data_IF_327071254908
#
_entry.id   IF_327071254908
#
_cell.length_a   1.000
_cell.length_b   1.000
_cell.length_c   1.000
_cell.angle_alpha   90.00
_cell.angle_beta   90.00
_cell.angle_gamma   90.00
#
_symmetry.space_group_name_H-M   'P 1'
#
loop_
_entity.id
_entity.type
_entity.pdbx_description
1 polymer ?
#
# COMPACT_ATOMS: atom_id res chain seq x y z
N UNK A 1 -3.25 6.37 0.11
CA UNK A 1 -3.09 6.85 -1.69
C UNK A 1 -3.43 5.80 -2.07
N UNK A 2 -4.11 5.74 -3.83
CA UNK A 2 -4.12 4.73 -4.23
C UNK A 2 -4.59 5.17 -5.70
N UNK A 3 -3.91 3.88 -6.69
CA UNK A 3 -4.61 4.59 -7.93
C UNK A 3 -6.02 4.39 -8.20
N UNK A 4 -6.47 5.56 -8.40
CA UNK A 4 -8.11 5.70 -8.73
C UNK A 4 -8.37 6.43 -9.98
N UNK A 5 -7.06 6.87 -11.20
CA UNK A 5 -7.23 7.09 -12.25
C UNK A 5 -6.02 6.03 -12.88
N UNK A 6 -5.93 6.53 -14.17
CA UNK A 6 -4.90 5.86 -14.85
C UNK A 6 -5.07 4.04 -14.87
N UNK A 7 -3.85 3.77 -15.24
CA UNK A 7 -3.85 2.30 -15.91
C UNK A 7 -3.92 1.31 -15.02
N UNK A 8 -3.67 1.30 -13.39
CA UNK A 8 -4.12 0.59 -12.55
C UNK A 8 -5.12 0.99 -11.41
N UNK A 9 -5.95 2.31 -11.93
CA UNK A 9 -7.26 2.23 -11.41
C UNK A 9 -8.63 1.75 -11.47
N UNK A 10 -8.21 0.52 -11.63
CA UNK A 10 -9.47 -0.49 -11.93
C UNK A 10 -9.03 -1.51 -10.31
N UNK A 11 -7.55 -1.48 -10.24
CA UNK A 11 -7.01 -2.27 -9.21
C UNK A 11 -7.08 -1.34 -7.75
N UNK A 12 -6.41 0.02 -8.11
CA UNK A 12 -6.61 0.78 -6.75
C UNK A 12 -7.79 0.40 -6.38
N UNK A 13 -9.13 1.01 -7.08
CA UNK A 13 -10.70 0.84 -6.74
C UNK A 13 -10.53 -0.56 -5.91
N UNK A 14 -10.16 -1.63 -6.52
CA UNK A 14 -10.28 -2.75 -5.51
C UNK A 14 -9.56 -2.42 -4.31
N UNK A 15 -8.63 -1.97 -3.97
CA UNK A 15 -8.01 -1.92 -2.34
C UNK A 15 -8.99 -0.74 -1.85
N UNK A 16 -9.78 0.04 -2.75
CA UNK A 16 -9.91 1.42 -1.88
C UNK A 16 -11.21 1.01 -1.37
N UNK A 17 -12.02 -0.34 -1.80
CA UNK A 17 -13.57 -0.98 -1.59
C UNK A 17 -13.12 -1.55 -0.59
N UNK A 18 -11.85 -2.36 -0.24
CA UNK A 18 -11.66 -2.94 0.56
C UNK A 18 -11.28 -2.29 2.07
N UNK A 19 -10.55 -0.99 2.12
CA UNK A 19 -10.53 -0.43 3.22
C UNK A 19 -11.35 0.32 2.89
N UNK A 20 -12.80 0.44 2.68
CA UNK A 20 -14.15 1.26 2.79
C UNK A 20 -14.92 0.25 3.93
N UNK A 21 -14.73 -0.98 3.22
CA UNK A 21 -15.45 -2.25 3.97
C UNK A 21 -14.99 -2.69 5.17
N UNK A 22 -13.65 -2.51 5.40
CA UNK A 22 -13.00 -2.76 7.30
C UNK A 22 -13.54 -1.60 7.51
N UNK A 23 -13.24 -0.69 7.40
CA UNK A 23 -13.54 0.92 7.86
C UNK A 23 -15.13 0.34 8.32
N UNK A 24 -16.37 0.40 7.28
CA UNK A 24 -17.39 -0.11 7.53
C UNK A 24 -17.69 -0.45 9.27
N UNK A 25 -17.30 -2.30 8.75
CA UNK A 25 -17.19 -2.54 10.01
C UNK A 25 -16.44 -2.22 11.30
N UNK A 26 -15.01 -1.46 11.14
CA UNK A 26 -14.56 -0.74 12.31
C UNK A 26 -14.23 0.33 12.25
N UNK A 27 -15.51 1.26 11.88
CA UNK A 27 -15.07 3.29 12.01
C UNK A 27 -14.41 3.88 13.09
N UNK A 28 -14.01 3.31 14.14
CA UNK A 28 -13.56 3.77 15.58
C UNK A 28 -12.54 2.72 16.13
N UNK A 29 -11.63 3.65 16.70
CA UNK A 29 -10.35 2.86 17.43
C UNK A 29 -10.32 3.19 19.13
N UNK A 30 -10.33 2.38 19.74
CA UNK A 30 -9.93 2.83 21.43
C UNK A 30 -8.19 2.46 21.67
N UNK A 31 -8.01 4.18 22.11
CA UNK A 31 -6.73 3.62 22.46
C UNK A 31 -6.86 4.39 23.75
N UNK A 32 -6.10 3.56 24.62
CA UNK A 32 -6.22 3.75 25.95
C UNK A 32 -7.80 3.78 26.51
N UNK A 33 -8.41 4.95 27.60
CA UNK A 33 -10.24 4.79 27.78
C UNK A 33 -10.66 5.92 26.97
N UNK A 34 -10.07 6.36 25.70
CA UNK A 34 -10.81 7.05 24.72
C UNK A 34 -10.77 6.10 23.45
N UNK A 35 -12.47 6.44 22.54
CA UNK A 35 -12.84 6.16 21.36
C UNK A 35 -12.64 7.23 20.66
N UNK A 36 -11.79 7.01 19.54
CA UNK A 36 -11.65 7.92 18.14
C UNK A 36 -12.17 7.50 16.72
N UNK A 37 -13.31 7.63 16.05
CA UNK A 37 -13.52 8.16 15.15
C UNK A 37 -12.24 8.01 13.60
N UNK A 38 -12.39 6.73 12.97
CA UNK A 38 -11.23 6.80 12.06
C UNK A 38 -11.81 7.26 10.73
N UNK A 39 -11.06 7.98 10.24
CA UNK A 39 -11.38 9.02 8.93
C UNK A 39 -10.37 8.48 8.18
N UNK A 40 -10.85 8.44 6.65
CA UNK A 40 -10.30 8.46 5.64
C UNK A 40 -10.13 9.67 4.42
N UNK A 41 -8.50 9.63 4.83
CA UNK A 41 -8.27 10.67 3.77
C UNK A 41 -7.34 9.67 2.78
N UNK A 42 -8.28 9.85 1.71
CA UNK A 42 -8.38 9.15 0.04
C UNK A 42 -7.83 9.92 -1.33
N UNK A 43 -6.59 9.75 -1.28
CA UNK A 43 -5.92 10.62 -2.07
C UNK A 43 -5.12 9.45 -3.78
N UNK A 44 -5.60 9.65 -4.87
CA UNK A 44 -5.32 9.26 -5.82
C UNK A 44 -3.85 9.74 -6.56
N UNK A 45 -3.18 8.42 -6.97
CA UNK A 45 -2.37 8.80 -7.28
C UNK A 45 -1.70 8.73 -8.52
N UNK A 46 -2.97 8.44 -9.49
CA UNK A 46 -2.88 8.57 -10.66
C UNK A 46 -2.46 7.41 -11.56
N UNK A 47 -1.68 6.36 -10.69
CA UNK A 47 -0.71 5.15 -11.17
C UNK A 47 0.89 5.84 -11.90
N UNK A 48 1.36 7.16 -11.55
CA UNK A 48 2.13 8.41 -12.47
C UNK A 48 3.35 8.19 -10.98
N UNK A 49 4.04 8.53 -10.92
CA UNK A 49 5.56 8.68 -10.15
C UNK A 49 5.16 10.04 -9.25
N UNK A 50 4.90 11.07 -10.02
CA UNK A 50 4.58 12.54 -9.76
C UNK A 50 3.74 12.70 -8.99
N UNK A 51 2.73 12.18 -9.95
CA UNK A 51 1.65 12.51 -8.82
C UNK A 51 1.50 11.86 -7.86
N UNK A 52 2.22 10.11 -7.56
CA UNK A 52 1.98 9.70 -6.24
C UNK A 52 3.14 10.19 -5.31
N UNK A 53 3.97 10.97 -5.49
CA UNK A 53 4.83 11.79 -4.36
C UNK A 53 3.98 13.02 -4.20
N UNK A 54 3.32 13.67 -4.68
CA UNK A 54 2.22 14.76 -4.35
C UNK A 54 0.83 14.25 -3.42
N UNK A 55 0.48 13.20 -3.91
CA UNK A 55 -0.14 12.72 -2.87
C UNK A 55 0.44 12.26 -1.45
N UNK A 56 1.76 12.17 -1.69
CA UNK A 56 2.46 11.19 -0.34
C UNK A 56 2.85 12.38 0.57
N UNK A 57 3.12 13.77 -0.16
CA UNK A 57 3.31 14.80 0.53
C UNK A 57 2.18 15.91 0.95
N UNK A 58 1.11 15.27 0.30
CA UNK A 58 -0.28 15.83 0.80
C UNK A 58 -1.03 15.14 2.09
N UNK A 59 -0.37 13.85 1.86
CA UNK A 59 -0.86 12.90 3.55
C UNK A 59 -0.63 13.16 4.70
N UNK A 60 0.87 14.03 4.48
CA UNK A 60 2.09 14.27 5.21
C UNK A 60 2.01 15.57 5.82
N UNK A 61 1.27 16.37 4.99
CA UNK A 61 0.72 17.95 5.33
C UNK A 61 -0.42 18.14 5.99
N UNK A 62 -1.64 16.67 5.49
CA UNK A 62 -2.63 16.95 6.22
C UNK A 62 -2.75 15.78 7.60
N UNK A 63 -1.44 15.78 8.07
CA UNK A 63 -1.03 14.92 9.31
C UNK A 63 -2.17 13.53 9.67
N UNK A 64 -1.86 12.85 8.95
CA UNK A 64 -2.47 11.26 8.64
C UNK A 64 -1.40 10.54 9.62
N UNK A 65 -2.04 9.77 10.32
CA UNK A 65 -1.35 8.73 11.23
C UNK A 65 -0.69 7.67 10.46
N UNK A 66 -1.46 6.97 9.72
CA UNK A 66 -0.89 6.30 9.15
C UNK A 66 -1.30 5.97 7.43
N UNK A 67 -0.42 5.44 6.28
CA UNK A 67 -1.00 4.92 4.94
C UNK A 67 -1.32 4.06 4.98
N UNK A 68 -2.27 3.80 4.15
CA UNK A 68 -2.54 2.84 3.75
C UNK A 68 -2.52 2.77 1.90
N UNK A 69 -1.81 1.54 1.36
CA UNK A 69 -1.85 1.75 0.10
C UNK A 69 -0.01 1.65 -0.65
N UNK A 70 0.35 1.09 -1.81
CA UNK A 70 -0.56 1.43 -2.60
C UNK A 70 -0.65 0.13 -3.46
N UNK A 71 -1.47 0.21 -4.76
CA UNK A 71 -1.58 -1.11 -5.89
C UNK A 71 -0.34 -1.08 -6.66
N UNK A 72 0.18 0.08 -7.07
CA UNK A 72 1.45 -0.38 -7.82
C UNK A 72 2.58 -0.18 -7.36
N UNK A 73 4.08 -0.80 -7.60
CA UNK A 73 5.13 -0.94 -6.49
C UNK A 73 5.80 0.45 -7.47
N UNK A 74 5.62 1.06 -8.51
CA UNK A 74 6.20 1.95 -8.78
C UNK A 74 5.92 3.72 -7.99
N UNK A 75 4.48 3.98 -8.13
CA UNK A 75 3.91 4.72 -7.56
C UNK A 75 4.49 4.49 -5.59
N UNK A 76 4.52 3.35 -4.86
CA UNK A 76 5.22 2.69 -3.38
C UNK A 76 6.51 3.35 -3.39
N UNK A 77 7.31 2.93 -4.50
CA UNK A 77 9.03 3.50 -4.43
C UNK A 77 8.77 5.08 -4.52
N UNK A 78 8.16 5.33 -5.27
CA UNK A 78 7.99 7.44 -5.65
C UNK A 78 7.79 7.66 -4.13
N UNK A 79 6.94 7.55 -3.59
CA UNK A 79 6.39 7.95 -2.49
C UNK A 79 7.04 7.64 -1.10
N UNK A 80 7.19 6.82 -1.25
CA UNK A 80 8.12 5.93 -0.13
C UNK A 80 9.06 6.79 0.75
N UNK A 81 10.05 7.44 0.05
CA UNK A 81 11.21 8.41 0.71
C UNK A 81 10.35 9.67 1.33
N UNK A 82 8.94 9.93 1.49
CA UNK A 82 8.70 10.92 1.80
C UNK A 82 7.68 10.42 3.05
N UNK A 83 7.61 9.64 3.20
CA UNK A 83 6.89 8.71 4.15
C UNK A 83 8.14 8.15 5.34
N UNK A 84 9.15 7.74 4.82
CA UNK A 84 10.41 7.93 5.70
C UNK A 84 10.58 8.63 5.94
N UNK A 85 11.15 10.42 5.15
CA UNK A 85 11.85 11.01 5.67
C UNK A 85 10.76 12.21 7.19
N UNK A 86 9.22 11.45 6.77
CA UNK A 86 8.30 12.03 7.73
C UNK A 86 8.33 11.33 8.95
N UNK A 87 8.62 9.97 9.02
CA UNK A 87 8.73 9.33 10.29
C UNK A 87 7.06 8.95 10.14
N UNK A 88 6.26 8.83 8.87
CA UNK A 88 5.12 8.29 8.90
C UNK A 88 4.58 7.07 8.53
N UNK A 89 4.35 6.21 9.00
CA UNK A 89 4.22 4.78 8.70
C UNK A 89 3.18 4.72 7.79
N UNK A 90 3.44 3.82 6.53
CA UNK A 90 2.75 3.28 5.42
C UNK A 90 2.61 1.87 5.19
N UNK A 91 1.75 1.27 5.13
CA UNK A 91 1.28 -0.38 4.72
C UNK A 91 1.14 0.09 3.35
N UNK A 92 1.95 -1.02 1.93
CA UNK A 92 1.81 -1.63 0.99
C UNK A 92 1.00 -2.57 1.06
N UNK A 93 -0.30 -2.37 0.27
CA UNK A 93 -1.71 -3.07 0.05
C UNK A 93 -1.22 -4.37 -1.03
N UNK A 94 -0.62 -3.49 -2.09
CA UNK A 94 -0.16 -5.48 -3.13
C UNK A 94 1.26 -4.95 -3.91
N UNK A 95 2.05 -3.20 -3.50
CA UNK A 95 3.06 -3.29 -4.52
C UNK A 95 4.38 -4.14 -3.68
N UNK A 96 4.46 -5.62 -4.50
CA UNK A 96 4.96 -6.55 -4.36
C UNK A 96 7.08 -6.28 -4.25
N UNK A 97 6.83 -5.41 -5.10
CA UNK A 97 8.43 -5.54 -5.01
C UNK A 97 9.23 -5.08 -4.19
N UNK A 98 10.60 -5.68 -3.91
CA UNK A 98 11.36 -5.44 -2.80
C UNK A 98 11.66 -3.40 -2.49
N UNK A 99 11.91 -3.39 -3.41
CA UNK A 99 12.68 -2.04 -3.08
C UNK A 99 11.52 -1.18 -2.47
N UNK A 100 10.22 -1.42 -2.50
CA UNK A 100 9.45 -0.69 -1.64
C UNK A 100 9.78 -0.77 -0.31
N UNK A 101 10.26 -1.54 0.30
CA UNK A 101 10.41 -1.54 1.62
C UNK A 101 11.79 -1.92 2.22
N UNK A 102 12.13 -2.31 1.13
CA UNK A 102 14.35 -2.08 1.44
C UNK A 102 14.93 -1.46 2.00
N UNK A 103 15.49 -1.04 2.82
CA UNK A 103 16.48 -0.14 3.63
C UNK A 103 14.81 1.33 4.08
N UNK A 104 13.87 0.63 4.67
CA UNK A 104 12.63 1.46 5.38
C UNK A 104 12.35 0.98 6.58
N UNK A 105 13.08 2.30 7.48
CA UNK A 105 12.15 1.99 8.85
C UNK A 105 10.56 2.47 9.16
N UNK A 106 10.06 3.08 8.05
CA UNK A 106 8.61 3.72 8.23
C UNK A 106 7.48 3.27 7.23
N UNK A 107 8.07 2.12 5.99
CA UNK A 107 7.44 1.38 5.34
C UNK A 107 7.38 -0.08 4.90
N UNK A 108 6.12 -0.46 5.43
CA UNK A 108 5.63 -1.92 5.90
C UNK A 108 4.89 -2.52 4.52
N UNK A 109 4.76 -3.42 4.33
CA UNK A 109 3.43 -4.14 2.86
C UNK A 109 2.55 -5.44 4.02
N UNK A 110 1.87 -5.73 3.85
CA UNK A 110 1.14 -7.39 3.72
C UNK A 110 0.81 -8.06 3.03
N UNK A 111 1.74 -7.84 1.51
CA UNK A 111 1.70 -8.57 0.59
C UNK A 111 2.88 -8.99 -0.20
N UNK A 112 2.93 -10.22 -0.29
CA UNK A 112 4.18 -11.37 -1.06
C UNK A 112 5.24 -10.32 -1.96
N UNK A 113 6.49 -10.92 -1.69
CA UNK A 113 7.39 -10.61 -2.44
C UNK A 113 7.56 -11.35 -3.46
N UNK A 114 7.78 -10.30 -5.20
CA UNK A 114 7.88 -10.65 -6.17
C UNK A 114 9.20 -12.39 -6.36
N UNK A 115 10.13 -11.79 -5.32
CA UNK A 115 11.12 -13.18 -5.46
C UNK A 115 10.57 -14.34 -4.70
N UNK A 116 9.58 -14.06 -3.61
CA UNK A 116 8.62 -15.20 -3.03
C UNK A 116 7.98 -15.87 -3.87
N UNK A 117 7.32 -15.17 -4.78
CA UNK A 117 6.27 -15.58 -5.23
C UNK A 117 6.65 -15.92 -6.85
N UNK A 118 7.47 -15.83 -7.35
CA UNK A 118 8.69 -16.33 -7.81
C UNK A 118 9.06 -17.71 -7.90
N UNK A 119 9.30 -17.89 -6.43
CA UNK A 119 9.78 -19.46 -6.22
C UNK A 119 9.38 -20.28 -5.70
N UNK A 120 8.17 -20.12 -5.48
CA UNK A 120 6.87 -20.59 -5.40
C UNK A 120 6.43 -20.86 -6.19
N UNK A 121 6.14 -20.04 -7.52
CA UNK A 121 5.50 -21.01 -8.80
C UNK A 121 6.52 -21.95 -9.52
N UNK A 122 8.08 -21.15 -9.72
CA UNK A 122 9.02 -22.08 -10.16
C UNK A 122 9.03 -23.45 -9.41
N UNK A 123 9.17 -23.55 -8.18
CA UNK A 123 8.60 -24.87 -7.16
C UNK A 123 7.39 -25.95 -7.95
N UNK A 124 6.69 -24.88 -7.92
CA UNK A 124 5.11 -25.30 -8.79
C UNK A 124 5.22 -26.11 -9.85
N UNK A 125 5.90 -25.07 -10.72
CA UNK A 125 5.85 -25.85 -12.17
C UNK A 125 6.83 -27.25 -12.10
N UNK A 126 7.99 -27.30 -11.10
CA UNK A 126 8.71 -27.94 -11.50
C UNK A 126 8.10 -29.31 -11.11
N UNK A 127 7.17 -29.28 -9.83
CA UNK A 127 6.54 -30.63 -9.19
C UNK A 127 5.36 -31.17 -10.06
N UNK A 128 5.14 -30.22 -11.01
CA UNK A 128 3.63 -30.65 -12.11
C UNK A 128 4.41 -31.35 -13.40
N UNK A 129 5.76 -30.73 -13.80
CA UNK A 129 6.57 -31.83 -14.69
C UNK A 129 6.75 -32.79 -14.25
N UNK A 130 7.48 -33.40 -12.69
CA UNK A 130 8.15 -34.33 -12.38
C UNK A 130 7.26 -35.50 -11.96
N UNK A 131 6.01 -34.67 -11.63
CA UNK A 131 4.62 -35.80 -11.39
C UNK A 131 4.08 -35.93 -12.62
N UNK A 132 3.98 -36.07 -13.70
CA UNK A 132 3.70 -36.54 -15.09
C UNK A 132 4.59 -37.45 -15.66
#
# INVERSE_FOLDING_TARGET
YQPLSGKNGAGGKQELLGIQYAHSLKPTIKVGDTEYEVVLDVQDNGSDDSTGKTAAAKLVADKNLVVLGSYGSGVSIAGSETFESAGLPAVGCSCTNPTVTEGKDYYFRICFLDPFQGSVMASFAMELIEGK
#
